data_IF_443077259523
#
_entry.id   IF_443077259523
#
_cell.length_a   1.000
_cell.length_b   1.000
_cell.length_c   1.000
_cell.angle_alpha   90.00
_cell.angle_beta   90.00
_cell.angle_gamma   90.00
#
_symmetry.space_group_name_H-M   'P 1'
#
loop_
_entity.id
_entity.type
_entity.pdbx_description
1 polymer ?
#
# COMPACT_ATOMS: atom_id res chain seq x y z
N UNK A 1 -22.18 57.47 -29.06
CA UNK A 1 -22.44 55.89 -28.81
C UNK A 1 -21.20 55.93 -28.38
N UNK A 2 -21.21 55.23 -26.94
CA UNK A 2 -20.30 54.97 -26.16
C UNK A 2 -20.43 53.07 -25.90
N UNK A 3 -19.45 52.95 -26.26
CA UNK A 3 -18.83 51.79 -26.14
C UNK A 3 -18.25 50.80 -25.38
N UNK A 4 -19.07 50.49 -24.11
CA UNK A 4 -18.59 49.44 -23.27
C UNK A 4 -18.02 48.13 -23.37
N UNK A 5 -16.91 48.18 -23.23
CA UNK A 5 -15.56 47.03 -23.47
C UNK A 5 -15.92 46.31 -21.98
N UNK A 6 -16.73 45.57 -21.74
CA UNK A 6 -16.86 44.46 -20.48
C UNK A 6 -15.82 43.49 -20.90
N UNK A 7 -14.72 43.12 -20.31
CA UNK A 7 -12.96 42.48 -20.07
C UNK A 7 -14.01 41.50 -18.81
N UNK A 8 -14.50 40.45 -19.03
CA UNK A 8 -14.58 39.07 -18.36
C UNK A 8 -12.91 38.03 -17.93
N UNK A 9 -12.38 38.50 -17.02
CA UNK A 9 -11.45 37.73 -16.34
C UNK A 9 -11.98 36.92 -15.63
N UNK A 10 -11.66 35.70 -16.76
CA UNK A 10 -11.89 34.02 -16.12
C UNK A 10 -10.34 33.68 -16.03
N UNK A 11 -10.69 33.69 -14.53
CA UNK A 11 -9.30 33.36 -13.44
C UNK A 11 -9.82 31.67 -13.35
N UNK A 12 -9.40 30.89 -13.58
CA UNK A 12 -9.15 29.88 -13.79
C UNK A 12 -8.31 29.25 -12.49
N UNK A 13 -8.68 29.09 -11.31
CA UNK A 13 -7.89 28.41 -10.26
C UNK A 13 -7.77 26.87 -10.13
N UNK A 14 -7.03 26.41 -10.77
CA UNK A 14 -6.58 25.23 -10.81
C UNK A 14 -6.61 24.86 -9.15
N UNK A 15 -7.69 24.20 -8.40
CA UNK A 15 -7.42 24.08 -6.90
C UNK A 15 -6.95 22.27 -7.09
N UNK A 16 -5.42 22.65 -7.30
CA UNK A 16 -4.96 21.53 -6.81
C UNK A 16 -5.64 20.96 -5.49
N UNK A 17 -5.86 19.76 -5.61
CA UNK A 17 -6.54 18.78 -4.71
C UNK A 17 -5.67 18.83 -3.95
N UNK A 18 -5.32 19.04 -2.30
CA UNK A 18 -4.60 19.27 -1.39
C UNK A 18 -4.68 17.07 -1.22
N UNK A 19 -3.18 16.75 -1.32
CA UNK A 19 -2.52 15.69 -0.66
C UNK A 19 -3.18 15.16 0.15
N UNK A 20 -4.25 14.02 0.80
CA UNK A 20 -4.74 13.86 2.02
C UNK A 20 -3.25 13.07 2.40
N UNK A 21 -3.59 13.63 3.65
CA UNK A 21 -2.58 12.98 4.51
C UNK A 21 -2.96 12.89 6.28
N UNK A 22 -2.10 12.26 6.98
CA UNK A 22 -2.28 11.55 8.40
C UNK A 22 -0.69 11.70 9.03
N UNK A 23 -0.68 12.34 10.05
CA UNK A 23 0.36 11.86 10.80
C UNK A 23 -0.26 10.75 12.46
N UNK A 24 1.14 9.78 11.90
CA UNK A 24 1.51 8.50 12.49
C UNK A 24 2.77 8.09 12.97
N UNK A 25 2.79 7.89 14.55
CA UNK A 25 4.07 7.21 14.67
C UNK A 25 5.01 8.22 14.20
N UNK A 26 5.26 9.52 14.40
CA UNK A 26 6.35 10.26 14.06
C UNK A 26 6.23 10.59 12.75
N UNK A 27 5.65 10.22 11.51
CA UNK A 27 6.03 10.73 10.00
C UNK A 27 4.42 11.35 9.79
N UNK A 28 4.55 12.06 8.56
CA UNK A 28 3.58 12.12 7.33
C UNK A 28 3.20 11.54 6.46
N UNK A 29 2.09 10.64 6.55
CA UNK A 29 1.47 9.69 5.62
C UNK A 29 0.31 10.06 4.57
N UNK A 30 0.77 9.84 3.10
CA UNK A 30 -0.38 10.11 2.18
C UNK A 30 -1.06 9.21 2.14
N UNK A 31 -2.20 9.28 2.17
CA UNK A 31 -3.47 8.37 1.87
C UNK A 31 -3.53 8.50 0.04
N UNK A 32 -3.45 6.90 -0.42
CA UNK A 32 -4.32 7.17 -2.29
C UNK A 32 -5.53 7.36 -2.01
N UNK A 33 -5.77 8.18 -2.90
CA UNK A 33 -7.30 8.44 -3.59
C UNK A 33 -7.25 8.06 -5.35
N UNK A 34 -7.30 7.23 -5.37
CA UNK A 34 -7.08 7.02 -7.32
C UNK A 34 -7.87 5.84 -7.76
N UNK A 35 -8.97 6.32 -9.10
CA UNK A 35 -9.76 4.98 -9.48
C UNK A 35 -8.37 3.99 -10.35
N UNK A 36 -8.83 2.61 -10.79
CA UNK A 36 -8.46 1.81 -11.32
C UNK A 36 -6.82 2.03 -12.04
N UNK A 37 -6.46 1.76 -11.06
CA UNK A 37 -4.37 2.12 -10.63
C UNK A 37 -3.99 0.98 -9.84
N UNK A 38 -2.73 0.48 -10.34
CA UNK A 38 -2.28 -0.90 -9.81
C UNK A 38 -1.88 -0.90 -8.71
N UNK A 39 -1.78 -2.11 -7.70
CA UNK A 39 -1.75 -3.35 -8.41
C UNK A 39 -2.99 -3.78 -9.00
N UNK A 40 -2.80 -4.29 -10.33
CA UNK A 40 -4.38 -4.81 -10.94
C UNK A 40 -5.46 -3.30 -11.33
N UNK A 41 -6.41 -3.38 -11.03
CA UNK A 41 -7.57 -2.41 -11.79
C UNK A 41 -8.43 -1.73 -10.24
N UNK A 42 -7.48 -1.30 -9.41
CA UNK A 42 -7.31 -1.20 -8.44
C UNK A 42 -8.50 0.17 -7.88
N UNK A 43 -9.79 0.46 -7.03
CA UNK A 43 -9.85 1.81 -6.84
C UNK A 43 -9.60 2.15 -5.21
N UNK A 44 -8.65 3.18 -5.51
CA UNK A 44 -8.18 3.32 -3.52
C UNK A 44 -9.20 4.39 -3.06
N UNK A 45 -9.39 4.88 -2.10
CA UNK A 45 -9.80 5.22 -1.53
C UNK A 45 -9.31 5.87 0.01
N UNK A 46 -8.83 7.15 0.33
CA UNK A 46 -8.72 7.77 1.50
C UNK A 46 -9.30 7.50 2.69
N UNK A 47 -11.22 7.02 2.31
CA UNK A 47 -11.75 6.87 3.23
C UNK A 47 -11.42 5.53 3.95
N UNK A 48 -10.82 4.86 3.54
CA UNK A 48 -10.52 3.48 3.87
C UNK A 48 -9.29 3.46 5.01
N UNK A 49 -8.59 4.32 5.54
CA UNK A 49 -7.73 4.87 5.88
C UNK A 49 -7.64 5.75 7.05
N UNK A 50 -7.46 4.79 8.29
CA UNK A 50 -7.36 6.20 9.23
C UNK A 50 -6.81 5.70 10.81
N UNK A 51 -6.36 6.20 11.65
CA UNK A 51 -6.28 6.36 12.87
C UNK A 51 -6.89 6.30 14.08
N UNK A 52 -7.31 5.38 14.65
CA UNK A 52 -8.22 4.98 16.17
C UNK A 52 -7.90 5.88 16.89
N UNK A 53 -8.79 5.65 18.14
CA UNK A 53 -8.43 6.44 19.69
C UNK A 53 -7.27 5.64 20.19
N UNK A 54 -6.79 4.81 20.20
CA UNK A 54 -6.40 3.30 20.36
C UNK A 54 -4.51 3.86 19.91
N UNK A 55 -4.69 4.73 18.77
CA UNK A 55 -3.43 4.71 17.61
C UNK A 55 -3.09 3.40 17.21
N UNK A 56 -3.86 2.93 16.93
CA UNK A 56 -3.46 1.71 15.87
C UNK A 56 -4.44 2.16 14.18
N UNK A 57 -3.45 1.55 13.12
CA UNK A 57 -3.83 2.28 11.85
C UNK A 57 -4.50 0.88 11.31
N UNK A 58 -5.65 1.84 10.74
CA UNK A 58 -6.80 0.55 10.11
C UNK A 58 -6.48 1.08 8.54
N UNK A 59 -6.83 -0.14 7.63
CA UNK A 59 -6.70 -0.59 6.39
C UNK A 59 -7.77 -1.37 6.14
N UNK A 60 -8.86 -0.83 5.16
CA UNK A 60 -10.31 -1.26 4.99
C UNK A 60 -10.69 -1.31 3.42
N UNK A 61 -11.12 -2.73 3.28
CA UNK A 61 -12.18 -2.65 2.21
C UNK A 61 -13.25 -2.36 2.17
N UNK A 62 -13.54 -1.63 1.35
CA UNK A 62 -15.41 -1.40 1.80
C UNK A 62 -15.80 -1.37 0.03
N UNK A 63 -16.57 -1.63 0.15
CA UNK A 63 -17.99 -1.66 -0.82
C UNK A 63 -18.65 -0.20 -0.93
N UNK A 64 -18.45 0.21 -2.66
CA UNK A 64 -18.89 1.48 -2.79
C UNK A 64 -20.01 1.66 -4.21
N UNK A 65 -21.22 2.14 -3.86
CA UNK A 65 -21.89 1.80 -4.60
C UNK A 65 -21.76 3.19 -5.78
N UNK A 66 -21.20 4.25 -5.46
CA UNK A 66 -20.59 5.15 -6.55
C UNK A 66 -19.68 4.74 -7.36
N UNK A 67 -19.11 4.24 -6.70
CA UNK A 67 -17.68 3.62 -7.79
C UNK A 67 -17.70 2.12 -8.52
N UNK A 68 -19.24 1.83 -8.36
CA UNK A 68 -19.33 0.39 -8.66
C UNK A 68 -18.40 -0.99 -8.18
N UNK A 69 -18.10 -0.44 -7.14
CA UNK A 69 -17.38 -1.63 -6.69
C UNK A 69 -16.59 -2.14 -5.34
N UNK A 70 -15.84 -2.65 -5.03
CA UNK A 70 -15.06 -2.58 -3.85
C UNK A 70 -13.72 -1.22 -4.20
N UNK A 71 -13.00 -0.80 -2.79
CA UNK A 71 -12.63 0.15 -2.96
C UNK A 71 -11.52 -0.40 -1.55
N UNK A 72 -10.34 -0.24 -2.12
CA UNK A 72 -9.04 -0.80 -1.44
C UNK A 72 -8.32 0.22 -0.64
N UNK A 73 -7.43 0.20 0.17
CA UNK A 73 -6.29 1.07 1.42
C UNK A 73 -5.12 1.32 0.79
N UNK A 74 -4.68 2.00 0.79
CA UNK A 74 -3.01 2.21 0.74
C UNK A 74 -2.65 3.40 1.42
N UNK A 75 -1.50 3.92 1.83
CA UNK A 75 -0.54 5.08 2.78
C UNK A 75 0.78 4.50 2.20
N UNK A 76 1.55 5.78 2.19
CA UNK A 76 3.13 5.66 1.90
C UNK A 76 3.81 6.86 2.55
N UNK A 77 4.84 6.73 3.55
CA UNK A 77 5.23 7.67 4.24
C UNK A 77 5.60 8.66 3.27
N UNK A 78 5.83 10.29 3.39
CA UNK A 78 6.44 11.21 3.24
C UNK A 78 8.35 10.90 2.67
N UNK A 79 8.24 10.25 4.19
CA UNK A 79 10.16 9.94 4.33
C UNK A 79 10.43 9.33 3.72
N UNK A 80 11.64 9.11 2.83
CA UNK A 80 11.89 7.61 2.22
C UNK A 80 13.15 7.17 3.56
N UNK A 81 12.80 6.09 3.33
CA UNK A 81 13.78 5.34 4.76
C UNK A 81 14.65 4.20 3.74
N UNK A 82 15.92 3.93 3.79
CA UNK A 82 16.93 3.06 3.63
C UNK A 82 17.34 1.84 4.42
N UNK A 83 18.33 1.71 4.45
CA UNK A 83 18.45 0.49 5.51
C UNK A 83 17.83 0.57 7.02
N UNK A 84 17.69 -0.52 7.80
CA UNK A 84 17.23 -0.80 8.90
C UNK A 84 16.42 -2.07 9.45
N UNK A 85 15.27 -1.79 10.02
CA UNK A 85 15.00 -2.87 10.40
C UNK A 85 13.15 -2.11 10.27
N UNK A 86 12.50 -3.35 9.68
CA UNK A 86 11.14 -2.75 8.91
C UNK A 86 9.94 -4.03 10.14
N UNK A 87 9.78 -3.30 10.60
CA UNK A 87 8.18 -4.22 11.38
C UNK A 87 6.95 -3.74 11.53
N UNK A 88 6.11 -4.62 11.45
CA UNK A 88 5.01 -4.42 11.39
C UNK A 88 4.19 -5.55 12.36
N UNK A 89 3.19 -4.84 13.72
CA UNK A 89 2.43 -5.38 14.14
C UNK A 89 1.11 -5.83 13.32
N UNK A 90 0.49 -6.68 13.09
CA UNK A 90 -0.85 -6.72 12.38
C UNK A 90 -1.58 -7.54 13.30
N UNK A 91 -2.83 -6.91 13.41
CA UNK A 91 -4.31 -7.29 13.82
C UNK A 91 -5.15 -7.62 13.08
N UNK A 92 -5.51 -9.16 12.31
CA UNK A 92 -5.88 -9.61 11.53
C UNK A 92 -6.26 -11.10 11.26
N UNK A 93 -7.22 -11.54 11.02
CA UNK A 93 -6.86 -13.12 10.34
C UNK A 93 -6.73 -13.16 9.32
N UNK A 94 -5.53 -13.00 8.79
CA UNK A 94 -4.48 -12.96 7.68
C UNK A 94 -4.73 -14.27 6.60
N UNK A 95 -4.32 -14.92 7.32
CA UNK A 95 -4.65 -16.41 6.86
C UNK A 95 -5.78 -17.11 6.25
N UNK A 96 -7.22 -16.19 6.61
CA UNK A 96 -8.08 -16.27 6.30
C UNK A 96 -8.71 -15.42 5.45
N UNK A 97 -7.98 -14.33 4.20
CA UNK A 97 -8.38 -13.51 3.78
C UNK A 97 -8.74 -14.16 2.65
N UNK A 98 -9.73 -13.50 1.63
CA UNK A 98 -10.38 -14.11 0.50
C UNK A 98 -9.43 -13.88 -0.61
N UNK A 99 -9.41 -14.92 -1.75
CA UNK A 99 -8.72 -15.56 -2.64
C UNK A 99 -7.99 -14.48 -3.51
N UNK A 100 -8.25 -13.06 -3.82
CA UNK A 100 -8.41 -12.07 -4.48
C UNK A 100 -7.85 -10.86 -3.54
N UNK A 101 -7.67 -11.31 -2.30
CA UNK A 101 -7.23 -9.96 -1.16
C UNK A 101 -5.68 -10.11 -1.22
N UNK A 102 -5.18 -9.45 -1.12
CA UNK A 102 -3.72 -8.65 -1.05
C UNK A 102 -3.28 -8.08 0.17
N UNK A 103 -2.70 -8.54 1.34
CA UNK A 103 -1.76 -7.59 2.23
C UNK A 103 -0.77 -7.39 1.99
N UNK A 104 -0.30 -5.77 1.27
CA UNK A 104 1.31 -5.82 1.08
C UNK A 104 1.79 -5.09 2.43
N UNK A 105 3.26 -5.11 2.79
CA UNK A 105 3.73 -4.69 3.93
C UNK A 105 5.23 -4.26 3.36
N UNK A 106 5.82 -3.16 2.71
CA UNK A 106 6.56 -3.57 1.63
C UNK A 106 7.67 -1.84 1.95
N UNK A 107 8.97 -1.95 1.44
CA UNK A 107 9.56 -0.59 0.97
C UNK A 107 9.66 -0.41 -0.51
N UNK A 108 8.80 0.49 -1.53
CA UNK A 108 9.40 0.63 -2.62
C UNK A 108 10.44 2.16 -2.84
N UNK A 109 11.54 1.74 -4.20
CA UNK A 109 12.20 2.63 -4.72
C UNK A 109 11.33 3.23 -6.28
N UNK A 110 10.92 4.11 -6.22
CA UNK A 110 10.65 5.14 -7.34
C UNK A 110 11.95 4.78 -8.79
N UNK A 111 11.79 4.89 -9.58
CA UNK A 111 10.59 4.78 -10.82
C UNK A 111 10.06 3.56 -11.22
N UNK A 112 11.23 2.33 -11.26
CA UNK A 112 11.25 1.30 -12.28
C UNK A 112 10.63 0.24 -11.73
N UNK A 113 9.52 -0.02 -10.99
CA UNK A 113 8.94 -1.63 -10.59
C UNK A 113 10.16 -2.35 -9.87
N UNK A 114 11.64 -1.58 -9.20
CA UNK A 114 12.47 -2.42 -8.78
C UNK A 114 13.32 -2.00 -7.12
N UNK A 115 14.55 -2.38 -6.99
CA UNK A 115 14.03 -1.55 -5.84
C UNK A 115 13.00 -1.78 -4.28
N UNK A 116 12.57 -3.06 -4.82
CA UNK A 116 11.38 -3.43 -3.50
C UNK A 116 11.64 -4.56 -2.63
N UNK A 117 10.81 -4.61 -1.39
CA UNK A 117 11.36 -5.73 -0.71
C UNK A 117 9.56 -6.06 0.08
N UNK A 118 9.00 -6.98 0.12
CA UNK A 118 8.19 -7.26 0.13
C UNK A 118 7.81 -8.74 1.02
N UNK A 119 6.54 -8.30 2.21
CA UNK A 119 6.56 -9.26 2.96
C UNK A 119 4.44 -9.06 2.38
N UNK A 120 4.21 -10.57 1.51
CA UNK A 120 2.72 -10.00 1.17
C UNK A 120 1.56 -11.51 1.93
N UNK A 121 0.69 -10.80 2.36
CA UNK A 121 -0.40 -12.06 2.57
C UNK A 121 -1.20 -11.89 1.42
N UNK A 122 -1.30 -13.12 0.60
CA UNK A 122 -2.08 -13.12 -0.90
C UNK A 122 -2.32 -14.55 -1.16
N UNK A 123 -3.76 -15.28 -1.21
CA UNK A 123 -3.97 -16.54 -2.15
C UNK A 123 -3.63 -16.24 -3.86
N UNK A 124 -3.53 -15.16 -4.03
CA UNK A 124 -3.11 -14.99 -5.88
C UNK A 124 -4.83 -15.38 -6.38
N UNK A 125 -5.80 -15.63 -6.16
CA UNK A 125 -7.07 -16.13 -6.57
C UNK A 125 -7.16 -17.83 -6.18
N UNK A 126 -6.23 -18.23 -5.91
CA UNK A 126 -5.94 -19.58 -5.78
C UNK A 126 -7.05 -20.12 -4.73
N UNK A 127 -7.71 -21.22 -4.98
CA UNK A 127 -9.31 -21.45 -4.24
C UNK A 127 -9.15 -22.63 -3.53
N UNK A 128 -7.55 -23.41 -4.07
CA UNK A 128 -7.06 -24.19 -3.16
C UNK A 128 -6.45 -24.34 -1.77
N UNK A 129 -7.15 -25.27 -0.83
CA UNK A 129 -6.89 -24.97 0.65
C UNK A 129 -5.42 -25.61 0.56
N UNK A 130 -4.57 -26.10 -0.18
CA UNK A 130 -3.08 -26.45 0.33
C UNK A 130 -2.45 -24.82 -0.72
N UNK A 131 -3.33 -23.80 -0.99
CA UNK A 131 -2.58 -22.51 -1.57
C UNK A 131 -1.54 -21.96 -0.46
N UNK A 132 -0.31 -21.51 -1.13
CA UNK A 132 0.13 -20.88 0.05
C UNK A 132 -0.34 -18.81 -0.12
N UNK A 133 -0.42 -18.67 0.79
CA UNK A 133 -1.09 -17.17 1.39
C UNK A 133 -0.04 -15.97 2.06
N UNK A 134 1.43 -16.63 1.81
CA UNK A 134 2.00 -15.59 2.32
C UNK A 134 3.18 -15.55 1.39
N UNK A 135 4.17 -14.92 1.27
CA UNK A 135 4.91 -14.67 0.58
C UNK A 135 6.52 -13.66 1.01
N UNK A 136 7.33 -13.81 0.62
CA UNK A 136 8.33 -12.70 0.68
C UNK A 136 8.78 -12.38 -0.59
N UNK A 137 9.32 -11.36 -1.25
CA UNK A 137 9.66 -11.08 -2.60
C UNK A 137 10.70 -10.00 -2.25
N UNK A 138 11.55 -9.63 -3.00
CA UNK A 138 12.71 -8.70 -3.31
C UNK A 138 12.62 -8.70 -4.46
N UNK A 139 12.82 -7.35 -5.25
CA UNK A 139 13.00 -7.14 -6.74
C UNK A 139 14.45 -6.13 -6.26
N UNK A 140 15.47 -6.46 -6.70
CA UNK A 140 16.79 -5.58 -6.29
C UNK A 140 16.60 -4.51 -7.26
N UNK A 141 17.61 -3.71 -7.08
CA UNK A 141 16.80 -2.41 -8.19
C UNK A 141 17.72 -3.06 -9.43
N UNK A 142 17.55 -2.67 -10.15
CA UNK A 142 17.67 -3.30 -11.80
C UNK A 142 19.00 -2.73 -12.21
N UNK A 143 19.76 -1.90 -11.83
CA UNK A 143 21.07 -1.72 -12.11
C UNK A 143 22.23 -2.84 -11.92
N UNK A 144 21.64 -3.60 -10.32
CA UNK A 144 22.30 -4.04 -9.78
C UNK A 144 22.87 -5.61 -10.66
N UNK A 145 22.04 -6.08 -11.30
CA UNK A 145 21.92 -7.86 -12.23
C UNK A 145 21.72 -8.52 -11.49
N UNK A 146 21.04 -8.53 -10.46
CA UNK A 146 20.36 -9.55 -9.52
C UNK A 146 18.85 -9.77 -9.71
N UNK A 147 18.90 -10.99 -10.06
CA UNK A 147 17.78 -11.46 -10.15
C UNK A 147 16.70 -11.41 -8.89
N UNK A 148 15.60 -11.19 -9.55
CA UNK A 148 14.44 -11.00 -8.50
C UNK A 148 13.97 -12.49 -7.23
N UNK A 149 14.00 -12.26 -6.40
CA UNK A 149 13.92 -13.42 -5.38
C UNK A 149 12.18 -13.82 -5.34
N UNK A 150 11.70 -14.53 -4.58
CA UNK A 150 10.15 -14.87 -4.34
C UNK A 150 10.49 -16.51 -3.30
N UNK A 151 9.80 -16.50 -2.18
CA UNK A 151 9.32 -17.66 -1.47
C UNK A 151 7.83 -17.20 -1.23
N UNK A 152 7.00 -18.52 -1.47
CA UNK A 152 5.62 -18.47 -1.06
C UNK A 152 5.79 -19.76 0.19
N UNK A 153 5.11 -19.57 1.02
CA UNK A 153 4.50 -20.53 2.13
C UNK A 153 2.62 -20.35 2.54
N UNK A 154 2.23 -21.70 3.38
CA UNK A 154 1.02 -21.59 3.76
C UNK A 154 1.44 -21.15 5.05
N UNK A 155 0.56 -20.22 5.61
CA UNK A 155 0.47 -20.25 7.14
C UNK A 155 -0.75 -20.33 7.64
N UNK A 156 -1.27 -20.19 9.19
CA UNK A 156 -2.24 -20.84 9.46
C UNK A 156 -2.03 -20.27 10.91
N UNK A 157 -2.73 -19.93 11.45
CA UNK A 157 -2.86 -18.71 12.51
C UNK A 157 -3.98 -19.32 13.97
N UNK A 158 -2.92 -19.41 15.12
CA UNK A 158 -3.88 -19.35 16.54
C UNK A 158 -4.15 -17.77 17.13
N UNK A 159 -5.01 -17.27 16.48
CA UNK A 159 -5.03 -15.91 16.84
C UNK A 159 -5.22 -14.88 15.68
N UNK A 160 -5.49 -13.71 16.05
CA UNK A 160 -5.51 -12.71 15.01
C UNK A 160 -4.23 -11.69 14.86
N UNK A 161 -3.45 -12.04 15.70
CA UNK A 161 -1.98 -10.86 15.96
C UNK A 161 -0.70 -11.35 15.58
N UNK A 162 -0.35 -10.86 14.62
CA UNK A 162 0.80 -11.17 14.01
C UNK A 162 1.97 -10.20 14.42
N UNK A 163 3.22 -10.70 13.93
CA UNK A 163 4.52 -10.25 13.76
C UNK A 163 4.99 -10.07 12.46
N UNK A 164 5.48 -9.39 11.23
CA UNK A 164 6.29 -9.25 10.44
C UNK A 164 7.72 -8.53 10.29
N UNK A 165 8.41 -8.79 9.98
CA UNK A 165 9.67 -8.36 9.53
C UNK A 165 10.92 -8.66 8.58
N UNK A 166 11.56 -7.19 8.39
CA UNK A 166 13.12 -7.76 7.81
C UNK A 166 13.81 -6.59 8.10
N UNK A 167 14.99 -7.17 7.94
CA UNK A 167 16.04 -6.07 8.27
C UNK A 167 17.29 -6.25 6.81
N UNK A 168 17.29 -4.57 6.44
CA UNK A 168 17.27 -4.43 5.27
C UNK A 168 19.30 -3.72 5.54
N UNK A 169 19.93 -4.34 4.79
CA UNK A 169 21.52 -3.84 4.94
C UNK A 169 22.09 -3.18 3.67
N UNK A 170 23.20 -2.73 3.34
CA UNK A 170 23.77 -2.82 2.40
C UNK A 170 24.03 -4.05 1.81
N UNK A 171 24.33 -5.03 1.96
CA UNK A 171 24.78 -6.50 0.76
C UNK A 171 24.03 -7.11 1.68
N UNK A 172 22.40 -7.39 2.10
CA UNK A 172 21.23 -8.27 2.47
C UNK A 172 20.44 -7.87 2.75
N UNK A 173 19.46 -8.62 2.51
CA UNK A 173 17.78 -8.59 3.13
C UNK A 173 17.83 -10.00 4.05
N UNK A 174 17.18 -9.76 5.32
CA UNK A 174 17.09 -10.56 6.27
C UNK A 174 15.54 -10.61 6.69
N UNK A 175 14.66 -12.01 5.97
CA UNK A 175 13.34 -12.12 6.05
C UNK A 175 13.00 -12.64 7.18
N UNK A 176 11.83 -12.38 8.27
CA UNK A 176 11.75 -13.05 9.91
C UNK A 176 10.23 -12.84 10.07
#
# INVERSE_FOLDING_TARGET
MKIILTVIVLISITQSSAQISINWKGYQWYLREQQNSGPGPNNWSSSNVWVDANDRLHLKLSYSSSNGGWTCAELYSQTSFTYGTFKWHVEAAIDNFDPNVVLGLFTYGLPDGANEIDIEVAKWGQTSSNANNFFYTVYPRSLGGHAQVSSGTKISLQGTYTTHRFTWSTNQVNLQ
#
